data_IF_850903502038
#
_entry.id   IF_850903502038
#
_cell.length_a   1.000
_cell.length_b   1.000
_cell.length_c   1.000
_cell.angle_alpha   90.00
_cell.angle_beta   90.00
_cell.angle_gamma   90.00
#
_symmetry.space_group_name_H-M   'P 1'
#
loop_
_entity.id
_entity.type
_entity.pdbx_description
1 polymer ?
#
# COMPACT_ATOMS: atom_id res chain seq x y z
N UNK A 1 10.69 -3.47 -7.26
CA UNK A 1 9.07 -3.07 -7.73
C UNK A 1 8.96 -4.23 -8.61
N UNK A 2 9.07 -4.05 -9.16
CA UNK A 2 9.04 -5.28 -10.37
C UNK A 2 9.20 -6.59 -10.28
N UNK A 3 10.43 -6.60 -9.96
CA UNK A 3 10.44 -8.36 -9.37
C UNK A 3 9.12 -8.58 -8.12
N UNK A 4 9.19 -7.81 -6.92
CA UNK A 4 8.35 -8.08 -6.10
C UNK A 4 7.06 -8.43 -6.64
N UNK A 5 6.75 -7.33 -7.65
CA UNK A 5 5.06 -7.80 -8.39
C UNK A 5 4.70 -8.93 -8.92
N UNK A 6 6.03 -9.62 -9.63
CA UNK A 6 5.78 -10.55 -10.53
C UNK A 6 5.37 -12.08 -9.15
N UNK A 7 5.58 -11.71 -8.07
CA UNK A 7 5.78 -12.74 -7.21
C UNK A 7 4.15 -12.98 -6.98
N UNK A 8 3.54 -14.65 -7.16
CA UNK A 8 2.45 -14.59 -7.54
C UNK A 8 1.43 -14.17 -5.81
N UNK A 9 1.93 -14.49 -5.03
CA UNK A 9 1.07 -14.28 -3.54
C UNK A 9 1.48 -12.60 -3.53
N UNK A 10 2.40 -11.66 -3.64
CA UNK A 10 2.19 -10.28 -3.72
C UNK A 10 1.17 -9.37 -4.24
N UNK A 11 0.98 -10.15 -5.79
CA UNK A 11 -0.30 -9.32 -6.46
C UNK A 11 -1.63 -10.28 -6.66
N UNK A 12 -1.74 -11.06 -5.64
CA UNK A 12 -3.04 -11.68 -5.79
C UNK A 12 -4.16 -11.33 -5.55
N UNK A 13 -4.10 -10.25 -4.64
CA UNK A 13 -5.40 -9.26 -4.10
C UNK A 13 -5.14 -8.06 -4.88
N UNK A 14 -3.92 -7.35 -6.20
CA UNK A 14 -4.08 -6.69 -6.50
C UNK A 14 -4.05 -6.84 -8.01
N UNK A 15 -5.84 -6.79 -8.22
CA UNK A 15 -6.05 -7.05 -9.77
C UNK A 15 -5.48 -6.10 -10.94
N UNK A 16 -5.19 -4.72 -11.13
CA UNK A 16 -4.28 -4.09 -11.66
C UNK A 16 -3.17 -4.78 -12.12
N UNK A 17 -2.32 -4.65 -11.06
CA UNK A 17 -0.72 -5.40 -11.27
C UNK A 17 -0.86 -6.72 -11.69
N UNK A 18 -1.77 -7.43 -10.72
CA UNK A 18 -1.97 -8.87 -11.34
C UNK A 18 -2.28 -9.10 -12.95
N UNK A 19 -2.74 -8.35 -13.95
CA UNK A 19 -3.22 -8.29 -15.22
C UNK A 19 -1.92 -7.24 -15.94
N UNK A 20 -1.09 -6.84 -15.56
CA UNK A 20 -0.18 -6.44 -16.02
C UNK A 20 0.96 -7.48 -15.99
N UNK A 21 1.19 -8.30 -15.04
CA UNK A 21 2.33 -9.28 -15.27
C UNK A 21 2.29 -10.39 -15.40
N UNK A 22 1.17 -10.97 -15.45
CA UNK A 22 0.72 -11.95 -16.33
C UNK A 22 0.62 -11.96 -17.98
N UNK A 23 1.61 -12.30 -18.33
CA UNK A 23 2.16 -12.48 -19.85
C UNK A 23 3.09 -12.41 -20.47
N UNK A 24 3.04 -11.47 -21.97
CA UNK A 24 4.68 -11.26 -22.34
C UNK A 24 5.12 -10.23 -22.04
N UNK A 25 5.85 -10.04 -22.86
CA UNK A 25 7.27 -8.61 -22.98
C UNK A 25 6.04 -7.38 -23.12
N UNK A 26 5.14 -7.23 -23.99
CA UNK A 26 4.20 -5.80 -23.78
C UNK A 26 3.46 -5.65 -22.31
N UNK A 27 2.96 -6.74 -21.38
CA UNK A 27 3.18 -6.70 -20.30
C UNK A 27 3.51 -6.18 -19.07
N UNK A 28 4.53 -6.56 -19.57
CA UNK A 28 6.37 -6.31 -18.63
C UNK A 28 6.31 -4.78 -18.54
N UNK A 29 6.68 -4.15 -20.28
CA UNK A 29 6.28 -2.92 -20.04
C UNK A 29 5.65 -1.99 -20.07
N UNK A 30 3.81 -2.43 -19.69
CA UNK A 30 2.91 -1.92 -19.26
C UNK A 30 3.41 -1.79 -17.83
N UNK A 31 3.04 -2.66 -16.67
CA UNK A 31 3.56 -2.31 -15.74
C UNK A 31 4.68 -1.66 -15.84
N UNK A 32 5.97 -2.00 -16.03
CA UNK A 32 6.82 -0.61 -16.00
C UNK A 32 6.58 0.71 -15.70
N UNK A 33 5.45 0.82 -16.72
CA UNK A 33 4.80 1.96 -16.80
C UNK A 33 3.97 2.77 -16.01
N UNK A 34 3.10 1.49 -15.72
CA UNK A 34 2.00 1.61 -14.75
C UNK A 34 3.13 2.20 -12.94
N UNK A 35 3.77 1.44 -12.77
CA UNK A 35 4.76 1.64 -11.39
C UNK A 35 5.48 2.92 -11.70
N UNK A 36 5.91 3.38 -12.71
CA UNK A 36 6.61 4.84 -13.19
C UNK A 36 5.29 5.87 -13.00
N UNK A 37 4.12 5.85 -13.49
CA UNK A 37 3.13 7.15 -13.15
C UNK A 37 2.63 7.37 -11.99
N UNK A 38 2.98 5.84 -11.23
CA UNK A 38 2.14 5.72 -9.45
C UNK A 38 3.41 6.42 -8.80
N UNK A 39 4.66 6.47 -9.00
CA UNK A 39 5.64 7.08 -8.19
C UNK A 39 6.23 8.42 -8.39
N UNK A 40 5.82 8.38 -10.32
CA UNK A 40 6.27 10.19 -10.66
C UNK A 40 5.12 11.12 -10.62
N UNK A 41 3.90 10.52 -10.15
CA UNK A 41 2.74 11.28 -10.14
C UNK A 41 2.66 12.42 -9.30
N UNK A 42 2.41 13.88 -9.30
CA UNK A 42 2.15 14.96 -8.48
C UNK A 42 1.28 14.83 -7.42
N UNK A 43 1.86 14.56 -6.47
CA UNK A 43 1.08 14.36 -5.16
C UNK A 43 1.25 15.36 -4.46
N UNK A 44 0.29 15.59 -3.42
CA UNK A 44 0.10 16.98 -2.27
C UNK A 44 1.91 16.95 -1.57
N UNK A 45 2.15 17.75 -1.27
CA UNK A 45 3.29 18.06 -0.43
C UNK A 45 3.29 17.14 0.76
N UNK A 46 4.16 16.26 0.85
CA UNK A 46 4.62 15.50 1.45
C UNK A 46 4.20 14.39 1.83
N UNK A 47 3.01 13.65 0.52
CA UNK A 47 2.49 12.68 0.22
C UNK A 47 3.34 11.81 -0.95
N UNK A 48 2.99 10.30 -1.06
CA UNK A 48 3.43 9.77 -2.02
C UNK A 48 3.83 8.13 -2.03
N UNK A 49 4.83 8.22 -2.09
CA UNK A 49 5.17 6.45 -1.94
C UNK A 49 6.99 6.61 -1.33
N UNK A 50 7.02 5.63 -0.23
CA UNK A 50 8.36 5.47 0.21
C UNK A 50 8.47 4.16 0.31
N UNK A 51 10.10 3.84 0.02
CA UNK A 51 10.51 2.66 -0.16
C UNK A 51 11.11 2.60 1.59
N UNK A 52 10.52 1.05 1.77
CA UNK A 52 10.65 0.00 3.02
C UNK A 52 12.09 -0.59 2.59
N UNK A 53 13.08 -0.48 3.71
CA UNK A 53 14.34 -0.66 3.53
C UNK A 53 14.58 -1.91 4.95
N UNK A 54 15.35 -3.09 4.88
CA UNK A 54 15.17 -4.29 6.20
C UNK A 54 17.08 -3.55 6.66
N UNK A 55 17.09 -2.91 7.91
CA UNK A 55 18.54 -2.78 8.79
C UNK A 55 18.77 -3.60 9.14
N UNK A 56 18.21 -4.65 9.62
CA UNK A 56 18.60 -6.26 9.81
C UNK A 56 19.31 -6.86 8.79
N UNK A 57 18.96 -6.53 7.57
CA UNK A 57 19.36 -7.56 6.06
C UNK A 57 19.84 -6.51 4.89
N UNK A 58 21.11 -5.91 5.59
CA UNK A 58 21.82 -4.89 4.92
C UNK A 58 21.27 -3.53 4.18
N UNK A 59 20.21 -3.12 4.80
CA UNK A 59 19.35 -2.66 3.80
C UNK A 59 18.62 -3.07 2.66
N UNK A 60 18.44 -4.19 2.35
CA UNK A 60 17.78 -4.80 1.24
C UNK A 60 16.59 -3.91 1.13
N UNK A 61 15.69 -4.24 0.08
CA UNK A 61 14.54 -4.05 -0.58
C UNK A 61 13.60 -4.47 0.19
N UNK A 62 12.63 -4.43 0.70
CA UNK A 62 11.20 -4.55 1.68
C UNK A 62 10.01 -4.97 0.43
N UNK A 63 9.90 -3.72 -0.03
CA UNK A 63 8.65 -2.88 -0.72
C UNK A 63 8.27 -1.58 -0.47
N UNK A 64 7.26 -1.13 -0.60
CA UNK A 64 6.99 -0.29 -0.25
C UNK A 64 5.44 0.43 0.20
N UNK A 65 5.53 1.84 0.95
CA UNK A 65 4.55 1.94 1.60
C UNK A 65 4.06 3.84 1.24
N UNK A 66 2.86 3.62 0.90
CA UNK A 66 2.37 4.96 -0.02
C UNK A 66 1.14 5.56 1.20
N UNK A 67 1.57 6.97 1.02
CA UNK A 67 0.16 8.02 1.48
C UNK A 67 -0.58 8.87 0.05
N UNK A 68 -1.46 8.53 0.35
CA UNK A 68 -1.61 9.34 -1.34
C UNK A 68 -3.24 9.98 -1.34
N UNK A 69 -3.71 10.57 -1.96
CA UNK A 69 -5.13 10.96 -2.21
C UNK A 69 -5.51 10.01 -3.17
N UNK A 70 -6.76 8.82 -2.55
CA UNK A 70 -7.13 8.17 -2.87
C UNK A 70 -7.38 8.06 -4.88
N UNK A 71 -7.06 7.49 -5.25
CA UNK A 71 -7.16 7.02 -6.98
C UNK A 71 -6.11 8.63 -7.72
N UNK A 72 -4.79 8.87 -6.19
CA UNK A 72 -4.60 10.16 -6.90
C UNK A 72 -5.20 11.19 -6.87
N UNK A 73 -6.96 11.29 -6.69
CA UNK A 73 -7.76 12.41 -6.42
C UNK A 73 -8.28 13.05 -5.67
N UNK A 74 -8.26 12.21 -4.64
CA UNK A 74 -9.01 12.15 -2.95
C UNK A 74 -10.34 12.27 -3.52
N UNK A 75 -11.21 13.48 -2.17
CA UNK A 75 -10.63 13.53 -1.27
C UNK A 75 -9.93 12.65 0.16
N UNK A 76 -10.64 11.55 0.07
CA UNK A 76 -9.94 10.70 1.09
C UNK A 76 -8.17 10.60 0.84
N UNK A 77 -7.52 9.90 2.02
CA UNK A 77 -5.67 9.64 1.60
C UNK A 77 -5.99 8.71 2.00
N UNK A 78 -5.27 7.90 1.22
CA UNK A 78 -5.29 6.05 1.47
C UNK A 78 -3.83 5.92 1.92
N UNK A 79 -3.86 5.26 2.95
CA UNK A 79 -2.40 4.40 2.84
C UNK A 79 -2.32 2.74 2.47
N UNK A 80 -1.27 2.86 1.87
CA UNK A 80 -1.32 0.98 1.67
C UNK A 80 0.10 0.71 1.65
N UNK A 81 0.70 -0.20 1.80
CA UNK A 81 1.95 -1.21 1.51
C UNK A 81 1.75 -2.22 1.08
N UNK A 82 3.26 -2.69 0.18
CA UNK A 82 3.43 -3.96 -0.66
C UNK A 82 4.80 -4.50 -0.32
N UNK A 83 5.16 -5.28 0.63
CA UNK A 83 6.45 -6.22 0.54
C UNK A 83 6.41 -7.29 0.02
N UNK A 84 7.73 -7.47 -0.33
CA UNK A 84 8.08 -8.80 -1.07
C UNK A 84 7.55 -9.80 0.34
N UNK A 85 7.60 -11.18 -0.34
CA UNK A 85 6.83 -12.00 0.26
C UNK A 85 7.61 -12.95 1.16
N UNK A 86 9.01 -12.79 1.24
CA UNK A 86 9.78 -13.87 1.94
C UNK A 86 10.01 -12.39 3.67
N UNK A 87 9.31 -11.28 3.20
CA UNK A 87 9.28 -10.49 4.88
C UNK A 87 7.94 -10.37 5.05
N UNK A 88 6.75 -10.88 4.74
CA UNK A 88 6.34 -11.17 5.53
C UNK A 88 5.50 -11.95 6.83
N UNK A 89 4.80 -11.28 7.89
CA UNK A 89 4.65 -11.57 9.05
C UNK A 89 5.69 -11.53 9.77
N UNK A 90 7.02 -10.16 9.44
CA UNK A 90 7.79 -10.06 10.59
C UNK A 90 7.72 -8.65 11.18
N UNK A 91 6.71 -8.39 10.94
CA UNK A 91 6.33 -6.84 11.50
C UNK A 91 6.40 -5.43 10.74
N UNK A 92 7.38 -5.79 9.85
CA UNK A 92 7.81 -4.56 8.89
C UNK A 92 6.55 -3.86 8.45
N UNK A 93 5.80 -4.14 7.55
CA UNK A 93 5.01 -3.61 7.34
C UNK A 93 3.91 -2.24 8.54
N UNK A 94 3.28 -3.16 9.30
CA UNK A 94 3.03 -2.50 11.15
C UNK A 94 3.91 -1.64 11.09
N UNK A 95 5.03 -1.80 11.41
CA UNK A 95 6.32 -0.55 11.86
C UNK A 95 6.11 0.59 10.99
N UNK A 96 6.45 0.34 9.90
CA UNK A 96 6.41 1.87 8.23
C UNK A 96 5.11 2.57 8.43
N UNK A 97 3.99 1.30 8.67
CA UNK A 97 2.59 2.30 8.53
C UNK A 97 2.74 3.19 9.95
N UNK A 98 2.97 2.59 10.68
CA UNK A 98 2.52 3.54 12.05
C UNK A 98 3.76 4.97 12.06
N UNK A 99 4.88 4.82 11.36
CA UNK A 99 5.34 5.72 11.58
C UNK A 99 4.43 6.70 10.31
N UNK A 100 4.13 6.07 9.28
CA UNK A 100 3.42 6.81 8.18
C UNK A 100 2.56 7.29 8.52
N UNK A 101 1.61 6.55 9.61
CA UNK A 101 0.71 7.15 10.04
C UNK A 101 0.63 8.32 10.88
N UNK A 102 1.82 8.38 11.99
CA UNK A 102 1.83 9.12 12.52
C UNK A 102 2.77 10.59 11.87
N UNK A 103 3.58 10.30 10.67
CA UNK A 103 3.73 11.46 10.00
C UNK A 103 2.40 12.21 9.75
N UNK A 104 1.55 11.34 9.03
CA UNK A 104 0.28 11.66 8.38
C UNK A 104 -0.42 13.02 9.28
N UNK A 105 -0.66 12.54 10.81
CA UNK A 105 -1.69 13.35 11.82
C UNK A 105 -0.38 14.36 12.19
N UNK A 106 0.50 14.26 12.70
CA UNK A 106 1.51 15.34 13.00
C UNK A 106 2.01 15.96 12.45
N UNK A 107 2.06 16.06 11.38
CA UNK A 107 3.18 16.90 10.39
C UNK A 107 2.20 17.76 9.34
N UNK A 108 1.38 16.30 8.56
CA UNK A 108 0.79 16.82 7.71
C UNK A 108 -1.22 17.43 8.04
N UNK A 109 -1.41 17.16 9.40
CA UNK A 109 -2.35 17.59 9.58
C UNK A 109 -3.76 16.84 9.31
N UNK A 110 -3.43 15.62 9.10
CA UNK A 110 -4.70 14.82 7.87
C UNK A 110 -5.18 14.52 9.21
N UNK A 111 -6.81 14.73 8.77
CA UNK A 111 -8.13 14.05 9.68
C UNK A 111 -8.13 12.87 9.82
N UNK A 112 -7.98 12.43 8.76
CA UNK A 112 -8.79 10.90 8.48
C UNK A 112 -7.58 10.24 7.65
N UNK A 113 -7.33 8.49 7.90
CA UNK A 113 -6.88 7.80 6.88
C UNK A 113 -7.42 6.76 6.60
N UNK A 114 -7.75 6.25 5.15
CA UNK A 114 -7.74 5.24 4.89
C UNK A 114 -7.35 4.23 4.51
N UNK A 115 -7.54 2.89 4.05
CA UNK A 115 -7.26 1.79 3.41
C UNK A 115 -8.38 0.98 3.23
N UNK A 116 -8.56 0.59 1.68
CA UNK A 116 -8.54 -0.63 1.00
C UNK A 116 -8.29 -1.50 0.93
N UNK A 117 -8.98 -2.81 1.51
CA UNK A 117 -8.20 -4.10 1.78
C UNK A 117 -9.08 -4.82 1.32
N UNK A 118 -8.88 -6.08 0.34
CA UNK A 118 -9.25 -7.34 -0.16
C UNK A 118 -9.66 -8.09 0.80
N UNK A 119 -11.00 -8.26 1.25
CA UNK A 119 -11.53 -9.25 2.23
C UNK A 119 -10.59 -10.41 2.34
N UNK A 120 -10.10 -10.98 1.35
CA UNK A 120 -9.76 -12.21 1.55
C UNK A 120 -7.99 -12.09 1.30
N UNK A 121 -7.41 -10.70 1.96
CA UNK A 121 -6.01 -10.28 2.24
C UNK A 121 -6.05 -10.01 3.68
N UNK A 122 -5.81 -11.33 4.62
CA UNK A 122 -5.70 -11.61 6.04
C UNK A 122 -4.87 -10.91 6.63
N UNK A 123 -3.48 -10.86 5.76
CA UNK A 123 -2.41 -10.54 6.09
C UNK A 123 -2.16 -8.89 6.64
N UNK A 124 -2.97 -8.09 5.32
CA UNK A 124 -2.92 -6.75 5.60
C UNK A 124 -4.50 -5.98 6.29
N UNK A 125 -5.25 -7.08 6.53
CA UNK A 125 -6.43 -6.90 7.54
C UNK A 125 -5.60 -6.96 8.79
N UNK A 126 -4.42 -7.30 9.11
CA UNK A 126 -4.28 -7.63 10.48
C UNK A 126 -3.25 -6.56 10.33
N UNK A 127 -2.45 -6.02 9.42
CA UNK A 127 -1.66 -4.79 9.92
C UNK A 127 -2.60 -3.75 10.14
N UNK A 128 -3.36 -3.36 9.34
CA UNK A 128 -4.48 -2.32 9.54
C UNK A 128 -5.04 -2.33 10.43
N UNK A 129 -5.07 -3.11 11.13
CA UNK A 129 -6.18 -3.83 12.86
C UNK A 129 -4.65 -3.35 13.87
N UNK A 130 -3.80 -3.78 13.68
CA UNK A 130 -2.42 -3.67 14.31
C UNK A 130 -2.39 -2.11 14.73
N UNK A 131 -2.37 -1.48 13.48
CA UNK A 131 -1.75 -0.22 13.37
C UNK A 131 -3.40 1.28 13.90
N UNK A 132 -4.68 0.27 14.21
CA UNK A 132 -5.65 1.01 15.03
C UNK A 132 -6.79 1.34 13.78
N UNK A 133 -6.31 0.94 12.73
CA UNK A 133 -7.74 1.33 11.82
C UNK A 133 -8.87 0.20 12.06
N UNK A 134 -9.94 0.52 11.83
CA UNK A 134 -11.09 0.59 12.06
C UNK A 134 -12.01 0.08 11.10
N UNK A 135 -12.78 -1.22 10.90
CA UNK A 135 -13.55 -1.13 9.92
C UNK A 135 -14.77 -0.47 9.64
N UNK A 136 -15.11 0.29 8.63
CA UNK A 136 -15.89 1.08 8.24
C UNK A 136 -16.66 1.08 7.00
N UNK A 137 -17.82 0.20 7.22
CA UNK A 137 -18.34 0.03 5.75
C UNK A 137 -18.06 -1.59 5.58
N UNK A 138 -19.41 -1.47 4.98
CA UNK A 138 -19.33 -3.10 3.80
C UNK A 138 -18.59 -3.32 2.74
N UNK A 139 -18.63 -4.54 2.63
CA UNK A 139 -18.57 -4.55 0.80
C UNK A 139 -19.21 -3.75 0.06
N UNK A 140 -18.64 -3.45 -0.82
CA UNK A 140 -19.88 -3.10 -2.02
C UNK A 140 -19.18 -4.08 -3.27
N UNK A 141 -19.52 -3.91 -4.46
CA UNK A 141 -19.23 -4.61 -5.32
C UNK A 141 -18.26 -4.78 -5.64
N UNK A 142 -16.74 -4.58 -5.04
CA UNK A 142 -15.69 -4.87 -4.85
C UNK A 142 -14.93 -5.76 -4.06
N UNK A 143 -15.30 -6.10 -3.48
CA UNK A 143 -14.70 -7.22 -2.03
C UNK A 143 -14.01 -6.42 -1.84
N UNK A 144 -14.01 -5.08 -1.63
CA UNK A 144 -12.74 -4.63 -0.75
C UNK A 144 -13.79 -4.19 0.67
N UNK A 145 -13.02 -4.12 1.65
CA UNK A 145 -13.49 -2.93 2.73
C UNK A 145 -12.65 -2.08 3.45
N UNK A 146 -13.23 -0.93 3.04
CA UNK A 146 -12.75 0.15 4.08
C UNK A 146 -12.55 -0.14 5.54
N UNK A 147 -10.98 0.72 5.53
CA UNK A 147 -10.72 0.61 7.00
C UNK A 147 -10.52 2.11 7.63
N UNK A 148 -10.56 2.66 8.46
CA UNK A 148 -10.28 3.79 9.15
C UNK A 148 -9.57 4.18 9.70
N UNK A 149 -8.82 5.56 10.13
CA UNK A 149 -8.65 5.78 11.36
C UNK A 149 -9.09 7.22 11.20
N UNK A 150 -9.03 7.94 12.38
CA UNK A 150 -9.33 9.42 12.59
C UNK A 150 -8.11 10.08 13.43
N UNK A 151 -7.67 10.80 13.49
CA UNK A 151 -6.46 11.80 13.85
C UNK A 151 -7.24 11.83 15.41
N UNK A 152 -7.07 11.71 16.54
CA UNK A 152 -7.27 12.02 17.85
C UNK A 152 -6.88 13.50 18.34
#
# INVERSE_FOLDING_TARGET
CIEMNREPEVVKYIPEVNKLVNGTSANERKHREFIRERTEAEYPEGMGYWVIESKEDQRQFVGWILLIPLDAVGPEIEIGWRLKRKYWGKGYATEAARVILQYAFEFLEIKEVVAYIDQMNKGSIRVAEKIGLVHKGGLETDNYIRYSIHRH
#
